data_IF_890137763186
#
_entry.id   IF_890137763186
#
_cell.length_a   1.000
_cell.length_b   1.000
_cell.length_c   1.000
_cell.angle_alpha   90.00
_cell.angle_beta   90.00
_cell.angle_gamma   90.00
#
_symmetry.space_group_name_H-M   'P 1'
#
loop_
_entity.id
_entity.type
_entity.pdbx_description
1 polymer ?
#
# COMPACT_ATOMS: atom_id res chain seq x y z
N UNK A 1 3.20 9.96 59.34
CA UNK A 1 5.01 10.47 58.74
C UNK A 1 5.00 11.35 57.46
N UNK A 2 5.57 12.83 57.93
CA UNK A 2 5.52 13.57 56.48
C UNK A 2 7.22 13.38 56.31
N UNK A 3 6.50 13.05 55.03
CA UNK A 3 8.45 12.65 54.09
C UNK A 3 8.35 13.72 53.48
N UNK A 4 9.86 14.51 53.54
CA UNK A 4 10.54 15.21 52.85
C UNK A 4 11.45 14.80 51.95
N UNK A 5 10.82 15.37 51.05
CA UNK A 5 11.67 15.13 49.48
C UNK A 5 12.58 16.41 48.92
N UNK A 6 13.93 16.39 49.23
CA UNK A 6 14.51 17.62 49.44
C UNK A 6 15.69 17.90 48.32
N UNK A 7 16.11 18.54 47.45
CA UNK A 7 17.64 18.53 47.04
C UNK A 7 18.76 19.06 48.05
N UNK A 8 19.68 18.32 48.11
CA UNK A 8 20.28 18.67 48.89
C UNK A 8 21.87 18.70 48.11
N UNK A 9 22.13 20.00 48.04
CA UNK A 9 23.18 20.74 47.35
C UNK A 9 24.34 20.45 47.59
N UNK A 10 25.76 19.91 47.90
CA UNK A 10 27.23 19.68 48.20
C UNK A 10 28.27 20.09 47.07
N UNK A 11 29.40 20.56 47.73
CA UNK A 11 30.21 20.96 46.53
C UNK A 11 30.51 20.02 45.32
N UNK A 12 30.50 18.69 45.82
CA UNK A 12 30.98 17.50 44.91
C UNK A 12 29.48 17.09 43.65
N UNK A 13 27.90 17.65 44.64
CA UNK A 13 26.60 17.32 43.27
C UNK A 13 26.67 16.02 43.86
N UNK A 14 26.26 15.28 44.80
CA UNK A 14 26.71 14.13 45.14
C UNK A 14 25.59 12.96 44.68
N UNK A 15 24.67 13.90 45.01
CA UNK A 15 23.27 13.26 44.86
C UNK A 15 22.80 13.60 43.19
N UNK A 16 23.46 13.99 42.56
CA UNK A 16 23.48 14.40 41.36
C UNK A 16 21.97 14.79 40.40
N UNK A 17 21.38 15.85 41.62
CA UNK A 17 20.18 16.45 40.87
C UNK A 17 18.76 15.21 41.76
N UNK A 18 19.01 14.15 42.21
CA UNK A 18 17.95 13.42 42.79
C UNK A 18 17.71 13.83 44.43
N UNK A 19 16.36 13.46 44.39
CA UNK A 19 15.56 14.13 45.83
C UNK A 19 15.97 12.96 47.20
N UNK A 20 16.61 13.95 48.02
CA UNK A 20 16.71 13.09 49.25
C UNK A 20 15.92 13.29 50.23
N UNK A 21 14.98 11.63 50.45
CA UNK A 21 13.96 11.71 51.50
C UNK A 21 14.81 11.29 53.10
N UNK A 22 14.35 12.06 53.50
CA UNK A 22 14.09 12.82 54.72
C UNK A 22 13.13 11.43 56.08
N UNK A 23 13.28 10.88 56.85
CA UNK A 23 12.48 10.22 57.91
C UNK A 23 12.03 11.04 59.12
N UNK A 24 12.99 11.67 59.41
CA UNK A 24 12.45 12.85 60.67
C UNK A 24 11.81 14.35 59.50
N UNK A 25 11.11 15.08 60.35
CA UNK A 25 10.67 16.50 60.04
C UNK A 25 12.04 17.11 59.95
N UNK A 26 11.98 18.20 59.02
CA UNK A 26 13.60 18.68 58.76
C UNK A 26 13.36 20.31 58.83
N UNK A 27 13.95 20.64 59.59
CA UNK A 27 13.44 22.16 60.58
C UNK A 27 13.79 22.96 59.50
N UNK A 28 13.20 24.34 59.48
CA UNK A 28 13.52 25.13 58.76
C UNK A 28 14.97 26.17 59.44
N UNK A 29 15.20 25.68 59.78
CA UNK A 29 16.76 26.67 60.64
C UNK A 29 17.61 25.90 59.63
N UNK A 30 17.28 24.38 58.80
CA UNK A 30 18.57 23.91 58.04
C UNK A 30 18.55 24.48 56.09
N UNK A 31 17.25 24.81 56.36
CA UNK A 31 16.53 25.03 55.00
C UNK A 31 16.81 26.51 54.23
N UNK A 32 16.82 26.39 52.99
CA UNK A 32 16.90 28.05 52.11
C UNK A 32 15.02 28.54 52.40
N UNK A 33 15.40 29.64 52.70
CA UNK A 33 13.84 29.96 52.75
C UNK A 33 13.35 30.48 51.29
N UNK A 34 13.87 30.32 50.29
CA UNK A 34 12.62 30.72 49.04
C UNK A 34 12.74 29.25 47.76
N UNK A 35 13.85 28.42 48.18
CA UNK A 35 13.80 27.35 47.54
C UNK A 35 12.97 25.77 48.59
N UNK A 36 13.06 26.15 49.62
CA UNK A 36 13.10 25.31 50.92
C UNK A 36 13.92 23.98 50.96
N UNK A 37 15.32 23.62 49.57
CA UNK A 37 16.12 23.10 49.76
C UNK A 37 17.28 22.87 50.95
N UNK A 38 18.33 22.18 50.77
CA UNK A 38 19.41 22.09 51.76
C UNK A 38 20.53 22.50 50.61
N UNK A 39 21.49 23.57 50.73
CA UNK A 39 22.75 23.58 50.74
C UNK A 39 24.24 23.71 51.21
N UNK A 40 24.94 23.31 50.90
CA UNK A 40 26.54 23.95 51.32
C UNK A 40 26.95 25.39 51.42
N UNK A 41 26.58 26.21 50.77
CA UNK A 41 26.81 27.37 50.59
C UNK A 41 25.19 27.57 50.90
N UNK A 42 24.96 28.77 51.58
CA UNK A 42 23.88 28.87 52.61
C UNK A 42 24.82 30.15 53.49
N UNK A 43 23.65 31.36 53.01
CA UNK A 43 23.74 32.64 54.00
C UNK A 43 22.99 33.29 54.83
N UNK A 44 23.14 33.38 55.68
CA UNK A 44 21.98 33.92 57.01
C UNK A 44 22.07 35.14 56.86
N UNK A 45 20.54 35.50 58.03
CA UNK A 45 20.48 36.95 58.25
C UNK A 45 20.78 37.01 60.09
N UNK A 46 20.93 38.03 60.22
CA UNK A 46 20.57 38.69 61.39
C UNK A 46 19.84 37.30 62.23
N UNK A 47 18.18 37.75 61.90
CA UNK A 47 16.95 37.14 62.09
C UNK A 47 17.14 35.51 61.77
N UNK A 48 18.07 34.84 61.36
CA UNK A 48 18.34 33.87 61.49
C UNK A 48 17.72 32.56 60.47
N UNK A 49 17.33 33.92 59.47
CA UNK A 49 17.19 32.92 58.16
C UNK A 49 17.90 32.71 56.39
N UNK A 50 17.42 31.76 56.62
CA UNK A 50 18.70 31.33 55.46
C UNK A 50 18.29 30.99 53.64
N UNK A 51 19.49 31.55 53.08
CA UNK A 51 18.84 31.37 51.94
C UNK A 51 20.32 30.68 51.39
N UNK A 52 20.33 29.79 50.12
CA UNK A 52 21.15 28.97 49.24
C UNK A 52 21.87 30.44 48.60
N UNK A 53 22.82 29.92 48.54
CA UNK A 53 23.90 31.14 47.22
C UNK A 53 23.32 31.46 46.16
N UNK A 54 22.65 30.14 45.11
CA UNK A 54 21.90 30.69 44.15
C UNK A 54 20.38 31.46 44.07
N UNK A 55 20.28 30.60 45.43
CA UNK A 55 19.32 31.83 46.02
C UNK A 55 19.34 33.50 46.29
N UNK A 56 20.76 33.87 47.11
CA UNK A 56 21.06 34.79 47.19
C UNK A 56 21.45 35.36 46.03
N UNK A 57 21.73 35.15 45.10
CA UNK A 57 22.20 35.79 43.92
C UNK A 57 20.83 36.35 43.22
N UNK A 58 19.40 35.99 43.28
CA UNK A 58 18.06 36.26 42.67
C UNK A 58 17.48 37.53 43.14
N UNK A 59 18.42 37.77 45.00
CA UNK A 59 17.86 39.26 45.27
C UNK A 59 18.50 40.23 45.09
N UNK A 60 18.31 41.13 44.79
CA UNK A 60 18.95 42.66 44.05
C UNK A 60 19.52 43.61 45.06
N UNK A 61 21.03 43.68 44.90
CA UNK A 61 21.49 44.63 45.88
C UNK A 61 20.76 45.98 46.68
N UNK A 62 20.10 46.12 46.14
CA UNK A 62 19.36 47.52 46.16
C UNK A 62 18.12 47.16 46.76
N UNK A 63 17.57 46.00 47.16
CA UNK A 63 16.21 45.79 47.79
C UNK A 63 16.46 45.14 49.25
N UNK A 64 15.47 45.68 50.19
CA UNK A 64 15.61 45.00 51.47
C UNK A 64 15.00 43.74 51.14
N UNK A 65 15.34 42.82 52.48
CA UNK A 65 14.49 41.50 52.37
C UNK A 65 13.81 41.41 52.87
N UNK A 66 12.11 41.37 52.84
CA UNK A 66 11.46 41.45 53.73
C UNK A 66 10.94 40.02 53.98
N UNK A 67 11.30 39.69 55.19
CA UNK A 67 11.56 38.15 55.95
C UNK A 67 10.02 38.13 56.36
N UNK A 68 9.24 38.96 56.43
CA UNK A 68 7.82 38.42 57.60
C UNK A 68 7.68 39.22 58.93
N UNK A 69 6.81 38.63 59.27
CA UNK A 69 7.10 39.48 61.32
C UNK A 69 7.79 40.51 61.21
N UNK A 70 7.59 41.89 61.21
CA UNK A 70 7.93 43.19 61.24
C UNK A 70 9.51 43.06 61.36
N UNK A 71 9.94 41.95 60.69
CA UNK A 71 12.26 41.98 59.88
C UNK A 71 12.27 42.30 58.68
N UNK A 72 12.92 43.04 58.43
CA UNK A 72 13.70 43.44 57.13
C UNK A 72 15.08 43.70 57.33
N UNK A 73 15.95 43.22 56.61
CA UNK A 73 17.13 42.88 56.18
C UNK A 73 17.93 43.35 55.01
N UNK A 74 18.99 44.34 55.01
CA UNK A 74 19.73 44.77 54.03
C UNK A 74 19.80 43.05 53.31
N UNK A 75 20.65 43.12 52.32
CA UNK A 75 21.34 41.73 51.83
C UNK A 75 22.72 41.96 52.40
N UNK A 76 23.57 42.95 51.86
CA UNK A 76 25.05 43.19 52.34
C UNK A 76 25.12 42.54 53.83
N UNK A 77 23.46 41.98 54.92
CA UNK A 77 23.90 41.52 56.49
C UNK A 77 24.60 39.85 55.79
N UNK A 78 24.20 39.68 54.84
CA UNK A 78 24.25 38.02 54.28
C UNK A 78 25.61 37.69 54.99
N UNK A 79 25.68 36.52 55.90
CA UNK A 79 26.68 35.90 56.18
C UNK A 79 26.88 34.46 55.81
N UNK A 80 28.07 33.99 55.33
CA UNK A 80 28.26 32.67 55.16
C UNK A 80 27.90 32.13 56.47
N UNK A 81 27.25 31.13 56.33
CA UNK A 81 26.68 30.00 57.30
C UNK A 81 27.22 28.61 56.92
N UNK A 82 27.81 27.87 57.37
CA UNK A 82 28.20 26.72 57.94
C UNK A 82 27.61 25.54 58.55
N UNK A 83 26.47 26.30 59.19
CA UNK A 83 26.20 25.52 61.20
C UNK A 83 25.33 24.95 60.90
N UNK A 84 24.38 25.51 59.80
CA UNK A 84 23.17 24.34 59.26
C UNK A 84 23.65 23.67 58.26
N UNK A 85 24.18 23.60 57.32
CA UNK A 85 24.55 22.44 56.64
C UNK A 85 25.63 21.39 57.16
N UNK A 86 26.15 21.41 58.39
CA UNK A 86 26.63 21.02 59.70
C UNK A 86 25.47 19.90 60.35
N UNK A 87 24.26 20.95 61.12
CA UNK A 87 23.34 20.61 61.16
C UNK A 87 22.55 19.29 60.67
N UNK A 88 22.15 20.31 59.38
CA UNK A 88 21.56 19.21 58.54
C UNK A 88 22.32 17.48 58.11
N UNK A 89 23.90 17.72 58.01
CA UNK A 89 23.99 16.55 57.71
C UNK A 89 23.81 15.63 59.15
N UNK A 90 23.51 15.70 60.14
CA UNK A 90 23.20 14.58 61.30
C UNK A 90 21.40 14.22 60.74
N UNK A 91 20.99 14.98 60.11
CA UNK A 91 19.50 14.60 59.72
C UNK A 91 18.97 12.88 59.54
N UNK A 92 18.39 12.12 59.72
CA UNK A 92 18.08 10.85 58.91
C UNK A 92 17.73 10.96 57.82
N UNK A 93 17.83 10.23 56.58
CA UNK A 93 17.54 10.27 55.27
C UNK A 93 17.72 8.83 54.71
N UNK A 94 16.87 8.68 53.72
CA UNK A 94 17.14 6.94 52.98
C UNK A 94 18.13 7.75 51.39
N UNK A 95 19.13 6.66 50.63
CA UNK A 95 19.37 6.40 49.61
C UNK A 95 18.55 6.75 48.54
N UNK A 96 18.54 7.98 47.66
CA UNK A 96 17.91 8.09 46.60
C UNK A 96 17.89 7.55 45.48
N UNK A 97 19.13 6.25 45.41
CA UNK A 97 18.52 4.85 44.55
C UNK A 97 17.46 4.47 44.67
N UNK A 98 16.89 4.26 43.29
CA UNK A 98 15.48 3.25 43.52
C UNK A 98 16.22 2.08 44.63
N UNK A 99 14.96 1.55 45.23
CA UNK A 99 15.22 0.09 45.23
C UNK A 99 16.60 -0.05 46.72
N UNK A 100 17.03 1.15 47.06
CA UNK A 100 17.97 0.61 48.17
C UNK A 100 17.64 0.97 49.48
N UNK A 101 17.14 0.41 50.83
CA UNK A 101 16.83 0.20 51.93
C UNK A 101 17.56 1.28 52.47
N UNK A 102 18.97 1.55 52.41
CA UNK A 102 20.07 2.36 53.01
C UNK A 102 19.36 3.43 53.62
N UNK A 103 19.61 3.38 55.36
CA UNK A 103 18.70 4.40 55.88
C UNK A 103 19.88 4.78 57.19
N UNK A 104 20.43 5.96 57.02
CA UNK A 104 21.66 6.67 58.27
C UNK A 104 21.59 8.15 58.31
N UNK A 105 22.81 8.68 58.81
CA UNK A 105 22.61 10.59 58.49
C UNK A 105 22.82 11.00 57.23
N UNK A 106 22.63 12.18 56.95
CA UNK A 106 22.40 12.45 55.61
C UNK A 106 24.10 12.61 55.19
N UNK A 107 24.77 12.59 56.00
CA UNK A 107 26.41 12.10 55.62
C UNK A 107 26.70 10.54 55.44
N UNK A 108 26.18 9.26 56.02
CA UNK A 108 26.14 8.57 55.97
C UNK A 108 25.97 8.61 54.65
N UNK A 109 24.70 8.89 53.74
CA UNK A 109 23.64 8.60 53.00
C UNK A 109 24.73 8.83 51.69
N UNK A 110 25.29 10.21 52.11
CA UNK A 110 26.52 11.29 51.04
C UNK A 110 27.20 9.86 50.67
N UNK A 111 27.56 9.66 51.38
CA UNK A 111 29.01 8.07 51.31
C UNK A 111 28.50 7.06 51.00
N UNK A 112 27.60 6.66 51.33
CA UNK A 112 26.67 5.38 50.50
C UNK A 112 26.37 5.56 49.19
N UNK A 113 25.89 6.53 49.00
CA UNK A 113 25.51 6.63 47.66
C UNK A 113 26.33 7.08 46.61
N UNK A 114 27.75 7.41 46.55
CA UNK A 114 28.98 7.11 45.94
C UNK A 114 29.16 5.56 45.41
N UNK A 115 29.17 4.93 46.27
CA UNK A 115 29.29 3.49 46.37
C UNK A 115 27.92 2.11 45.94
N UNK A 116 26.59 2.83 46.32
CA UNK A 116 25.93 2.39 46.12
C UNK A 116 25.53 1.47 44.70
N UNK A 117 25.44 -0.15 45.22
CA UNK A 117 25.70 -1.09 44.27
C UNK A 117 23.94 -1.35 43.35
N UNK A 118 23.39 -0.83 44.17
CA UNK A 118 21.61 -1.16 43.55
C UNK A 118 21.34 0.56 42.79
N UNK A 119 22.08 1.09 42.23
CA UNK A 119 22.46 1.90 40.56
C UNK A 119 21.59 0.89 39.55
N UNK A 120 20.83 1.18 39.10
CA UNK A 120 20.23 -0.08 37.78
C UNK A 120 20.60 1.04 36.82
N UNK A 121 20.70 0.63 35.52
CA UNK A 121 21.10 1.29 34.41
C UNK A 121 20.84 0.52 33.01
N UNK A 122 19.65 0.97 32.02
CA UNK A 122 19.37 0.46 31.03
C UNK A 122 20.29 0.05 29.82
N UNK A 123 19.55 -1.38 29.66
CA UNK A 123 20.47 -2.12 28.56
C UNK A 123 20.23 -1.86 27.28
N UNK A 124 21.48 -1.47 26.53
CA UNK A 124 21.33 -1.02 25.25
C UNK A 124 20.47 -1.69 24.18
N UNK A 125 20.62 -3.20 24.50
CA UNK A 125 19.98 -4.35 23.58
C UNK A 125 18.50 -4.42 23.75
N UNK A 126 18.11 -4.94 24.66
CA UNK A 126 16.72 -5.08 25.24
C UNK A 126 16.15 -3.95 26.12
N UNK A 127 16.65 -2.83 26.47
CA UNK A 127 15.89 -1.74 26.89
C UNK A 127 15.27 -2.17 28.39
N UNK A 128 15.91 -3.11 29.17
CA UNK A 128 15.51 -3.78 30.71
C UNK A 128 16.40 -2.89 31.37
N UNK A 129 15.96 -2.44 32.67
CA UNK A 129 16.78 -1.59 33.60
C UNK A 129 17.52 -2.87 35.01
N UNK A 130 18.75 -2.72 34.55
CA UNK A 130 19.61 -3.92 35.18
C UNK A 130 20.47 -3.38 36.12
N UNK A 131 20.83 -4.29 36.95
CA UNK A 131 22.21 -3.63 38.18
C UNK A 131 22.99 -3.36 37.48
N UNK A 132 24.48 -1.78 37.81
CA UNK A 132 24.82 -1.71 36.45
C UNK A 132 26.34 -2.63 37.05
N UNK A 133 26.22 -3.12 37.95
CA UNK A 133 27.36 -4.42 37.80
C UNK A 133 27.03 -5.58 37.65
N UNK A 134 25.96 -5.78 37.25
CA UNK A 134 25.55 -7.05 36.81
C UNK A 134 25.54 -6.61 35.35
N UNK A 135 25.38 -5.24 34.15
CA UNK A 135 25.12 -4.76 33.18
C UNK A 135 26.26 -5.73 31.86
N UNK A 136 27.55 -6.10 32.19
CA UNK A 136 28.91 -6.91 31.74
C UNK A 136 27.74 -8.63 31.39
N UNK A 137 27.43 -8.94 32.54
CA UNK A 137 27.47 -10.50 32.57
C UNK A 137 25.73 -10.54 31.83
N UNK A 138 25.29 -9.57 32.40
CA UNK A 138 23.87 -9.61 31.42
C UNK A 138 23.97 -9.84 30.43
N UNK A 139 24.48 -8.88 29.13
CA UNK A 139 24.65 -8.89 28.28
C UNK A 139 25.49 -10.20 27.49
N UNK A 140 26.68 -10.80 28.59
CA UNK A 140 27.05 -11.40 28.18
C UNK A 140 26.06 -13.07 28.00
N UNK A 141 25.60 -13.11 28.96
CA UNK A 141 24.82 -14.54 29.02
C UNK A 141 23.01 -14.42 29.53
N UNK A 142 22.89 -13.14 29.80
CA UNK A 142 21.31 -13.73 29.83
C UNK A 142 20.19 -12.78 28.65
N UNK A 143 20.91 -11.85 28.47
CA UNK A 143 20.10 -10.72 27.25
C UNK A 143 19.73 -11.52 26.42
N UNK A 144 18.50 -11.42 25.90
CA UNK A 144 17.78 -12.17 24.66
C UNK A 144 17.92 -11.37 23.20
N UNK A 145 17.92 -10.64 23.43
CA UNK A 145 18.92 -9.46 22.49
C UNK A 145 20.40 -10.06 22.18
N UNK A 146 21.04 -10.73 23.24
CA UNK A 146 22.83 -10.55 22.37
C UNK A 146 23.05 -10.88 21.57
N UNK A 147 23.63 -10.70 20.41
CA UNK A 147 24.31 -11.35 19.32
C UNK A 147 24.82 -12.40 19.42
N UNK A 148 24.24 -13.36 19.09
CA UNK A 148 24.94 -15.02 19.17
C UNK A 148 25.09 -15.43 17.09
N UNK A 149 26.20 -15.95 17.10
CA UNK A 149 26.59 -16.87 15.95
C UNK A 149 26.09 -17.74 15.82
N UNK A 150 25.62 -17.83 14.68
CA UNK A 150 24.74 -19.51 13.77
C UNK A 150 25.93 -19.96 14.18
N UNK A 151 26.03 -21.34 14.73
CA UNK A 151 27.02 -22.69 14.31
C UNK A 151 27.20 -23.40 12.63
N UNK A 152 26.31 -23.24 11.76
CA UNK A 152 25.86 -23.61 10.40
C UNK A 152 26.42 -22.39 9.18
N UNK A 153 25.68 -21.32 9.58
CA UNK A 153 26.23 -20.06 9.01
C UNK A 153 27.21 -18.72 8.98
N UNK A 154 27.58 -18.96 10.37
CA UNK A 154 28.26 -17.82 11.39
C UNK A 154 27.43 -16.42 11.28
N UNK A 155 26.65 -16.53 10.99
CA UNK A 155 25.55 -14.72 10.70
C UNK A 155 25.39 -14.39 12.41
N UNK A 156 25.41 -13.68 12.62
CA UNK A 156 24.94 -13.13 13.76
C UNK A 156 23.51 -12.91 13.53
N UNK A 157 22.81 -13.52 15.03
CA UNK A 157 21.37 -13.18 15.69
C UNK A 157 21.18 -13.01 16.69
N UNK A 158 19.75 -12.40 16.91
CA UNK A 158 19.14 -12.54 18.34
C UNK A 158 19.34 -13.71 19.04
N UNK A 159 20.27 -13.57 20.34
CA UNK A 159 19.99 -15.32 20.97
C UNK A 159 18.43 -15.67 21.00
N UNK A 160 17.31 -14.81 21.38
CA UNK A 160 16.03 -15.55 21.55
C UNK A 160 15.31 -16.07 19.99
N UNK A 161 16.05 -15.59 19.04
CA UNK A 161 15.63 -16.32 17.82
C UNK A 161 16.94 -17.20 16.94
N UNK A 162 17.97 -17.70 17.62
CA UNK A 162 18.93 -18.78 17.13
C UNK A 162 18.30 -19.87 16.85
N UNK A 163 17.64 -20.37 17.68
CA UNK A 163 16.84 -21.72 17.82
C UNK A 163 16.25 -21.29 16.29
N UNK A 164 15.37 -20.70 16.37
CA UNK A 164 14.29 -21.02 15.17
C UNK A 164 15.07 -20.45 14.38
N UNK A 165 15.90 -19.61 13.89
CA UNK A 165 16.81 -19.95 12.78
C UNK A 165 18.08 -21.16 12.60
N UNK A 166 18.69 -21.82 13.33
CA UNK A 166 19.44 -22.69 13.47
C UNK A 166 18.27 -24.14 12.78
N UNK A 167 16.84 -24.31 12.78
CA UNK A 167 15.99 -24.95 12.39
C UNK A 167 15.55 -24.89 10.58
N UNK A 168 15.74 -23.41 10.18
CA UNK A 168 15.69 -22.33 9.08
C UNK A 168 16.77 -22.72 8.53
N UNK A 169 17.84 -22.62 9.04
CA UNK A 169 19.45 -22.26 8.48
C UNK A 169 19.57 -23.19 7.00
N UNK A 170 19.50 -23.01 6.21
CA UNK A 170 20.29 -23.58 4.50
C UNK A 170 21.35 -24.20 5.01
N UNK A 171 22.07 -24.00 5.45
CA UNK A 171 23.59 -24.54 6.14
C UNK A 171 23.23 -25.51 7.03
N UNK A 172 22.33 -25.73 7.95
CA UNK A 172 22.62 -26.95 8.82
C UNK A 172 22.21 -28.24 7.96
N UNK A 173 22.99 -29.27 9.06
CA UNK A 173 23.11 -30.39 8.34
C UNK A 173 21.67 -31.14 8.31
N UNK A 174 21.76 -31.88 7.36
CA UNK A 174 20.19 -32.44 7.09
C UNK A 174 20.33 -34.17 6.48
N UNK A 175 18.94 -34.64 6.66
CA UNK A 175 18.63 -36.05 5.87
C UNK A 175 17.41 -35.72 5.02
N UNK A 176 17.22 -36.44 3.84
CA UNK A 176 16.59 -36.67 3.04
C UNK A 176 15.68 -37.68 3.72
N UNK A 177 14.29 -37.79 3.76
CA UNK A 177 13.48 -37.31 4.20
C UNK A 177 12.96 -39.12 3.47
N UNK A 178 13.15 -39.46 2.26
CA UNK A 178 12.66 -40.31 1.51
C UNK A 178 14.11 -41.78 1.29
N UNK A 179 14.90 -40.99 1.46
CA UNK A 179 16.43 -42.53 1.25
C UNK A 179 17.43 -42.21 2.28
N UNK A 180 17.44 -41.54 3.51
CA UNK A 180 17.91 -41.08 5.11
C UNK A 180 19.20 -40.75 4.48
N UNK A 181 19.60 -40.22 3.15
CA UNK A 181 20.68 -39.94 2.92
C UNK A 181 21.59 -38.40 3.85
N UNK A 182 22.35 -38.65 4.75
CA UNK A 182 22.93 -37.54 5.01
C UNK A 182 23.83 -36.29 4.09
N UNK A 183 23.33 -35.36 4.25
CA UNK A 183 23.87 -34.01 3.48
C UNK A 183 24.52 -32.82 4.24
N UNK A 184 25.46 -32.34 4.39
CA UNK A 184 26.18 -31.63 5.24
C UNK A 184 25.52 -30.11 5.29
N UNK A 185 24.67 -30.03 4.25
CA UNK A 185 23.77 -28.90 4.17
C UNK A 185 22.27 -29.27 3.84
N UNK A 186 21.42 -28.37 4.37
CA UNK A 186 20.02 -28.20 3.81
C UNK A 186 20.02 -28.38 2.10
N UNK A 187 20.52 -26.95 1.78
CA UNK A 187 20.72 -26.37 0.29
C UNK A 187 20.94 -27.19 -0.25
N UNK A 188 22.38 -28.06 0.24
CA UNK A 188 22.98 -29.22 -1.24
C UNK A 188 21.37 -30.41 -1.31
N UNK A 189 20.78 -30.92 -0.06
CA UNK A 189 19.81 -31.55 0.09
C UNK A 189 18.51 -31.31 -0.49
N UNK A 190 18.36 -29.33 -0.53
CA UNK A 190 16.98 -29.15 -1.48
C UNK A 190 17.24 -29.02 -2.57
N UNK A 191 18.25 -28.80 -2.93
CA UNK A 191 19.03 -28.25 -4.72
C UNK A 191 19.76 -28.98 -5.17
N UNK A 192 19.62 -29.94 -4.90
CA UNK A 192 20.48 -30.96 -5.79
C UNK A 192 20.02 -32.26 -5.35
N UNK A 193 19.61 -32.93 -4.23
CA UNK A 193 19.26 -34.51 -4.41
C UNK A 193 17.56 -34.47 -4.38
N UNK A 194 17.33 -33.36 -3.84
CA UNK A 194 15.31 -33.74 -4.49
C UNK A 194 15.17 -34.64 -5.50
N UNK A 195 15.39 -33.78 -6.36
CA UNK A 195 15.01 -34.14 -8.08
C UNK A 195 15.56 -35.72 -8.47
N UNK A 196 16.78 -36.28 -7.71
CA UNK A 196 16.82 -37.18 -8.36
C UNK A 196 17.18 -38.30 -7.47
N UNK A 197 16.82 -37.90 -6.23
CA UNK A 197 16.79 -38.93 -4.82
C UNK A 197 15.94 -40.31 -5.24
N UNK A 198 16.24 -41.61 -4.97
CA UNK A 198 15.39 -42.57 -5.85
C UNK A 198 14.36 -43.13 -5.03
N UNK A 199 14.06 -42.67 -4.35
CA UNK A 199 13.19 -43.04 -3.09
C UNK A 199 11.64 -42.05 -3.14
N UNK A 200 12.05 -40.76 -4.00
CA UNK A 200 11.13 -39.54 -3.64
C UNK A 200 10.06 -40.35 -4.70
N UNK A 201 8.39 -40.00 -4.16
CA UNK A 201 7.10 -40.21 -4.88
C UNK A 201 7.71 -39.70 -6.15
N UNK A 202 7.37 -40.01 -7.41
CA UNK A 202 7.41 -38.70 -8.65
C UNK A 202 5.87 -38.88 -9.14
N UNK A 203 4.95 -38.40 -9.87
CA UNK A 203 4.34 -38.52 -10.73
C UNK A 203 4.78 -39.10 -12.23
N UNK A 204 3.61 -40.39 -12.72
CA UNK A 204 4.04 -40.55 -14.22
C UNK A 204 4.01 -39.27 -15.15
N UNK A 205 5.33 -39.75 -16.24
CA UNK A 205 5.22 -38.54 -16.87
C UNK A 205 3.80 -39.07 -18.23
N UNK A 206 2.82 -39.81 -17.68
CA UNK A 206 1.97 -39.92 -18.50
C UNK A 206 0.58 -39.46 -18.32
N UNK A 207 1.14 -38.88 -16.71
CA UNK A 207 -0.19 -38.06 -16.28
C UNK A 207 -1.13 -37.36 -17.36
N UNK A 208 -0.73 -36.95 -18.14
CA UNK A 208 -1.79 -35.80 -19.10
C UNK A 208 -2.03 -36.36 -20.27
N UNK A 209 -2.04 -37.77 -20.25
CA UNK A 209 -3.00 -38.37 -20.52
C UNK A 209 -4.08 -40.07 -20.21
N UNK A 210 -3.54 -39.39 -18.55
CA UNK A 210 -4.85 -40.10 -18.01
C UNK A 210 -4.08 -41.20 -16.54
N UNK A 211 -2.85 -41.11 -16.47
CA UNK A 211 -1.82 -42.29 -15.84
C UNK A 211 -1.72 -41.40 -14.65
N UNK A 212 -3.02 -42.03 -13.11
CA UNK A 212 -2.66 -40.85 -12.36
C UNK A 212 -2.24 -41.83 -10.98
N UNK A 213 -0.85 -42.76 -11.05
CA UNK A 213 -0.08 -43.41 -10.47
C UNK A 213 1.10 -42.45 -10.63
N UNK A 214 1.48 -42.40 -8.93
CA UNK A 214 2.89 -42.14 -8.23
C UNK A 214 3.64 -43.21 -7.67
N UNK A 215 4.75 -43.31 -8.06
CA UNK A 215 5.99 -44.25 -7.65
C UNK A 215 7.04 -43.15 -7.21
N UNK A 216 8.12 -44.31 -6.45
CA UNK A 216 9.57 -43.33 -6.70
C UNK A 216 10.16 -43.85 -8.19
N UNK A 217 11.16 -42.83 -8.21
CA UNK A 217 12.53 -42.71 -8.99
C UNK A 217 12.51 -43.73 -9.39
N UNK A 218 13.19 -44.85 -8.35
CA UNK A 218 13.74 -46.21 -8.58
C UNK A 218 12.50 -47.04 -9.07
N UNK A 219 11.19 -46.70 -8.99
CA UNK A 219 10.37 -47.83 -9.28
C UNK A 219 9.71 -47.27 -10.57
N UNK A 220 10.01 -46.46 -11.11
CA UNK A 220 9.45 -45.42 -12.28
C UNK A 220 9.95 -46.65 -13.44
N UNK A 221 11.02 -46.70 -13.64
CA UNK A 221 11.66 -47.40 -14.71
C UNK A 221 10.38 -48.96 -15.06
N UNK A 222 10.34 -49.12 -14.52
CA UNK A 222 9.42 -50.60 -13.89
C UNK A 222 7.76 -49.94 -14.25
N UNK A 223 7.35 -49.01 -13.56
CA UNK A 223 6.05 -48.53 -14.10
C UNK A 223 6.17 -47.94 -15.59
N UNK A 224 6.90 -47.51 -15.89
CA UNK A 224 7.18 -47.25 -17.80
C UNK A 224 7.23 -48.57 -18.74
N UNK A 225 7.17 -49.19 -18.12
CA UNK A 225 7.00 -50.74 -18.83
C UNK A 225 6.05 -51.13 -18.47
N UNK A 226 4.64 -50.52 -18.59
CA UNK A 226 3.53 -51.35 -18.12
C UNK A 226 2.92 -51.11 -19.64
N UNK A 227 2.59 -51.82 -20.40
CA UNK A 227 1.47 -51.59 -21.70
C UNK A 227 0.03 -50.62 -21.52
N UNK A 228 -0.06 -50.37 -20.59
CA UNK A 228 -1.48 -48.96 -20.10
C UNK A 228 -0.69 -47.83 -20.60
N UNK A 229 0.48 -47.36 -20.40
CA UNK A 229 0.47 -46.10 -20.83
C UNK A 229 0.62 -46.27 -22.90
N UNK A 230 0.33 -47.79 -23.41
CA UNK A 230 0.16 -47.52 -24.84
C UNK A 230 -0.95 -47.63 -25.53
N UNK A 231 -1.81 -48.18 -24.66
CA UNK A 231 -3.64 -48.03 -24.34
C UNK A 231 -3.62 -46.77 -24.48
N UNK A 232 -3.56 -45.69 -23.61
CA UNK A 232 -3.56 -44.17 -22.93
C UNK A 232 -3.42 -43.29 -24.47
N UNK A 233 -2.01 -43.75 -24.82
CA UNK A 233 -1.91 -42.98 -26.64
C UNK A 233 -2.30 -43.13 -27.63
N UNK A 234 -3.25 -44.38 -27.84
CA UNK A 234 -4.05 -44.93 -28.41
C UNK A 234 -5.20 -44.38 -28.71
N UNK A 235 -5.84 -44.76 -27.40
CA UNK A 235 -7.25 -43.96 -27.46
C UNK A 235 -6.70 -42.22 -27.77
N UNK A 236 -5.98 -41.36 -27.42
CA UNK A 236 -5.61 -40.61 -27.59
C UNK A 236 -5.68 -39.87 -28.70
N UNK A 237 -4.84 -40.96 -29.42
CA UNK A 237 -4.51 -40.70 -31.42
C UNK A 237 -5.78 -41.18 -31.83
N UNK A 238 -6.81 -42.05 -31.27
CA UNK A 238 -8.31 -42.12 -32.17
C UNK A 238 -8.84 -40.86 -31.56
N UNK A 239 -8.90 -40.74 -30.28
CA UNK A 239 -9.90 -39.33 -30.32
C UNK A 239 -9.04 -37.74 -31.20
N UNK A 240 -7.67 -37.82 -31.39
CA UNK A 240 -7.62 -37.01 -32.42
C UNK A 240 -7.93 -36.79 -33.86
N UNK A 241 -7.85 -38.51 -33.97
CA UNK A 241 -7.89 -38.47 -35.79
C UNK A 241 -9.47 -38.11 -35.87
N UNK A 242 -10.29 -38.78 -35.14
CA UNK A 242 -12.04 -38.42 -34.85
C UNK A 242 -12.26 -36.88 -35.11
N UNK A 243 -11.25 -36.01 -34.21
CA UNK A 243 -11.63 -34.23 -34.55
C UNK A 243 -10.77 -33.70 -35.63
N UNK A 244 -9.84 -34.62 -36.19
CA UNK A 244 -9.52 -33.99 -37.78
C UNK A 244 -10.73 -34.45 -38.49
N UNK A 245 -10.98 -35.50 -38.73
CA UNK A 245 -11.96 -36.07 -39.10
C UNK A 245 -13.43 -35.28 -39.22
N UNK A 246 -13.64 -34.70 -38.32
CA UNK A 246 -14.92 -33.19 -38.05
C UNK A 246 -14.52 -32.18 -38.75
N UNK A 247 -13.49 -31.91 -38.46
CA UNK A 247 -12.72 -30.69 -38.56
C UNK A 247 -12.46 -30.61 -40.31
N UNK A 248 -12.19 -31.65 -40.87
CA UNK A 248 -12.07 -31.92 -42.43
C UNK A 248 -13.29 -31.90 -42.94
N UNK A 249 -14.28 -32.50 -42.40
CA UNK A 249 -15.97 -32.47 -42.51
C UNK A 249 -16.33 -30.94 -43.17
N UNK A 250 -16.30 -30.02 -41.84
CA UNK A 250 -16.57 -29.08 -41.63
C UNK A 250 -15.91 -27.93 -42.39
N UNK A 251 -14.60 -27.99 -42.83
CA UNK A 251 -13.85 -27.62 -44.02
C UNK A 251 -14.39 -27.56 -45.30
N UNK A 252 -15.07 -28.96 -45.71
CA UNK A 252 -15.47 -28.82 -46.92
C UNK A 252 -16.68 -28.34 -46.94
N UNK A 253 -17.41 -28.67 -45.98
CA UNK A 253 -18.50 -27.98 -45.92
C UNK A 253 -18.63 -26.18 -46.38
N UNK A 254 -17.34 -25.89 -45.48
CA UNK A 254 -16.99 -24.73 -45.21
C UNK A 254 -16.96 -24.30 -47.07
N UNK A 255 -16.18 -25.21 -47.64
CA UNK A 255 -15.44 -24.73 -49.28
C UNK A 255 -16.98 -24.95 -49.97
N UNK A 256 -17.85 -25.59 -49.51
CA UNK A 256 -19.10 -25.75 -50.63
C UNK A 256 -20.13 -24.40 -50.61
N UNK A 257 -20.57 -23.95 -49.25
CA UNK A 257 -20.90 -22.79 -49.26
C UNK A 257 -20.41 -21.66 -49.46
N UNK A 258 -18.67 -21.26 -49.70
CA UNK A 258 -18.33 -20.19 -50.48
C UNK A 258 -18.35 -20.27 -51.52
N UNK A 259 -18.27 -21.51 -52.63
CA UNK A 259 -18.76 -21.99 -53.79
C UNK A 259 -19.93 -21.40 -54.11
N UNK A 260 -20.74 -21.80 -53.33
CA UNK A 260 -22.63 -21.67 -53.87
C UNK A 260 -22.42 -19.60 -53.85
N UNK A 261 -21.90 -19.06 -52.72
CA UNK A 261 -21.80 -17.39 -52.38
C UNK A 261 -21.25 -17.39 -53.81
N UNK A 262 -19.90 -17.62 -54.43
CA UNK A 262 -19.40 -16.98 -55.30
C UNK A 262 -20.21 -17.54 -56.56
N UNK A 263 -21.05 -18.47 -56.79
CA UNK A 263 -22.03 -18.22 -57.81
C UNK A 263 -22.97 -17.15 -57.77
N UNK A 264 -23.68 -17.28 -56.64
CA UNK A 264 -24.30 -16.15 -56.55
C UNK A 264 -24.17 -14.83 -56.47
N UNK A 265 -22.84 -14.52 -56.30
CA UNK A 265 -22.42 -13.17 -56.44
C UNK A 265 -21.90 -12.76 -57.68
N UNK A 266 -21.64 -14.43 -58.72
CA UNK A 266 -21.61 -14.18 -60.37
C UNK A 266 -23.25 -13.71 -60.40
N UNK A 267 -24.19 -14.41 -59.97
CA UNK A 267 -25.54 -14.33 -60.95
C UNK A 267 -26.07 -12.94 -60.46
N UNK A 268 -25.84 -12.79 -59.83
CA UNK A 268 -26.35 -11.14 -58.75
C UNK A 268 -25.27 -9.64 -60.32
N UNK A 269 -23.80 -10.05 -59.98
CA UNK A 269 -23.14 -8.85 -61.17
C UNK A 269 -23.78 -9.61 -62.53
N UNK A 270 -24.32 -10.60 -63.23
CA UNK A 270 -24.63 -10.56 -64.44
C UNK A 270 -26.00 -10.00 -64.45
N UNK A 271 -26.87 -9.51 -63.55
CA UNK A 271 -28.11 -9.39 -63.23
C UNK A 271 -27.90 -7.67 -63.40
N UNK A 272 -26.95 -7.26 -62.69
CA UNK A 272 -26.90 -5.61 -61.92
C UNK A 272 -26.35 -5.22 -64.02
N UNK A 273 -24.94 -6.33 -64.56
CA UNK A 273 -25.03 -5.77 -66.05
C UNK A 273 -26.07 -5.43 -66.89
N UNK A 274 -27.12 -6.86 -67.25
CA UNK A 274 -28.19 -6.65 -67.89
C UNK A 274 -29.16 -4.93 -67.85
N UNK A 275 -29.70 -4.70 -66.19
CA UNK A 275 -30.43 -3.68 -65.85
C UNK A 275 -29.56 -2.40 -66.02
N UNK A 276 -27.85 -2.39 -65.87
CA UNK A 276 -27.69 -1.13 -66.75
C UNK A 276 -27.93 -1.07 -67.90
N UNK A 277 -27.88 -2.29 -69.02
CA UNK A 277 -28.07 -1.81 -70.01
C UNK A 277 -29.46 -1.63 -70.64
N UNK A 278 -30.49 -2.31 -69.73
CA UNK A 278 -31.79 -1.43 -69.87
C UNK A 278 -32.34 -0.78 -69.15
N UNK A 279 -31.30 -0.27 -68.51
CA UNK A 279 -31.48 0.95 -68.02
C UNK A 279 -31.41 2.49 -69.10
N UNK A 280 -29.98 1.93 -69.65
CA UNK A 280 -29.25 3.11 -71.12
C UNK A 280 -30.33 3.32 -71.89
N UNK A 281 -31.03 1.55 -72.64
CA UNK A 281 -32.03 2.09 -73.47
C UNK A 281 -33.06 2.86 -73.35
N UNK A 282 -33.62 2.65 -71.96
CA UNK A 282 -34.49 3.38 -71.50
C UNK A 282 -34.25 4.78 -71.20
N UNK A 283 -32.63 5.27 -71.02
CA UNK A 283 -32.56 6.88 -71.23
C UNK A 283 -32.56 7.02 -72.71
N UNK A 284 -31.86 6.00 -73.37
CA UNK A 284 -31.90 6.88 -74.89
C UNK A 284 -33.58 6.97 -75.40
N UNK A 285 -33.75 6.14 -75.38
CA UNK A 285 -35.66 6.50 -75.67
C UNK A 285 -36.13 6.88 -75.29
N UNK A 286 -35.95 7.48 -73.93
CA UNK A 286 -36.74 9.20 -73.50
C UNK A 286 -36.30 10.35 -73.87
N UNK A 287 -34.63 10.03 -74.30
CA UNK A 287 -34.43 11.10 -75.39
C UNK A 287 -34.83 11.10 -76.71
N UNK A 288 -35.09 10.18 -76.98
CA UNK A 288 -35.55 9.72 -78.81
C UNK A 288 -37.22 10.45 -78.63
N UNK A 289 -37.62 9.92 -77.47
CA UNK A 289 -39.19 10.67 -76.98
C UNK A 289 -39.52 12.29 -76.80
N UNK A 290 -38.47 12.80 -76.00
CA UNK A 290 -38.33 14.16 -75.67
C UNK A 290 -37.82 15.18 -76.76
N UNK A 291 -36.85 14.50 -78.14
CA UNK A 291 -36.85 15.20 -79.24
C UNK A 291 -38.07 15.38 -80.10
N UNK A 292 -39.01 14.14 -80.12
CA UNK A 292 -40.04 14.14 -80.71
C UNK A 292 -41.54 14.93 -80.35
N UNK A 293 -41.41 15.06 -78.74
CA UNK A 293 -42.20 16.53 -78.14
C UNK A 293 -41.85 17.62 -78.38
N UNK A 294 -40.73 17.82 -78.59
CA UNK A 294 -39.89 19.04 -78.61
C UNK A 294 -40.39 19.64 -80.23
N UNK A 295 -40.24 18.81 -81.17
CA UNK A 295 -40.48 18.68 -82.76
C UNK A 295 -42.17 18.90 -82.62
N UNK A 296 -43.39 18.10 -82.32
CA UNK A 296 -44.62 18.51 -81.92
C UNK A 296 -44.73 19.41 -81.64
N UNK A 297 -44.01 19.96 -80.49
CA UNK A 297 -44.53 22.07 -79.58
C UNK A 297 -44.02 22.43 -80.88
N UNK A 298 -42.82 22.40 -81.50
CA UNK A 298 -42.64 23.25 -82.37
C UNK A 298 -43.81 23.80 -83.84
N UNK A 299 -44.02 22.04 -83.72
CA UNK A 299 -44.89 21.95 -85.44
C UNK A 299 -46.68 22.76 -84.81
N UNK A 300 -46.47 22.21 -83.38
CA UNK A 300 -48.08 22.74 -83.37
C UNK A 300 -48.16 24.98 -83.13
N UNK A 301 -46.80 25.29 -82.50
CA UNK A 301 -46.41 26.63 -82.64
C UNK A 301 -46.76 27.38 -83.94
N UNK A 302 -46.08 26.45 -84.86
CA UNK A 302 -46.16 27.28 -86.26
C UNK A 302 -47.50 26.73 -86.74
N UNK A 303 -48.32 25.55 -86.29
CA UNK A 303 -50.04 25.92 -86.95
C UNK A 303 -50.44 26.83 -86.17
N UNK A 304 -50.65 27.22 -84.61
CA UNK A 304 -51.39 27.83 -84.02
C UNK A 304 -52.09 29.08 -84.48
N UNK A 305 -51.13 29.61 -84.97
CA UNK A 305 -51.38 31.29 -85.50
C UNK A 305 -52.53 30.94 -86.95
N UNK A 306 -52.59 30.03 -87.93
CA UNK A 306 -53.47 29.45 -88.99
C UNK A 306 -54.70 28.92 -88.52
N UNK A 307 -54.53 28.19 -87.40
CA UNK A 307 -55.93 27.66 -86.31
C UNK A 307 -56.95 28.54 -85.89
N UNK A 308 -56.02 29.82 -85.36
CA UNK A 308 -56.53 31.24 -84.29
C UNK A 308 -57.04 31.59 -85.26
N UNK A 309 -56.25 32.37 -86.68
CA UNK A 309 -56.89 33.02 -87.76
C UNK A 309 -57.72 32.29 -88.47
N UNK A 310 -58.15 31.08 -88.39
CA UNK A 310 -59.56 29.89 -88.90
C UNK A 310 -60.55 30.41 -87.93
N UNK A 311 -59.74 29.89 -86.38
CA UNK A 311 -61.20 30.17 -85.32
C UNK A 311 -61.70 31.94 -85.63
N UNK A 312 -60.70 33.06 -86.06
CA UNK A 312 -61.52 34.24 -85.96
C UNK A 312 -62.37 34.72 -87.09
N UNK A 313 -62.30 34.20 -88.05
CA UNK A 313 -62.68 34.09 -89.71
C UNK A 313 -63.96 33.16 -89.38
N UNK A 314 -63.94 32.36 -88.64
CA UNK A 314 -65.12 31.97 -88.45
C UNK A 314 -66.25 32.07 -87.27
N UNK A 315 -65.18 32.62 -86.50
CA UNK A 315 -66.38 33.58 -85.17
C UNK A 315 -66.92 35.26 -85.92
N UNK A 316 -66.17 35.62 -86.92
CA UNK A 316 -66.96 36.95 -87.79
C UNK A 316 -67.67 36.27 -88.49
N UNK A 317 -67.75 35.34 -88.87
CA UNK A 317 -68.63 34.97 -90.07
C UNK A 317 -69.55 34.65 -89.25
N UNK A 318 -69.75 33.85 -88.13
CA UNK A 318 -70.65 33.69 -87.32
C UNK A 318 -71.48 34.54 -86.63
N UNK A 319 -71.09 35.81 -86.34
CA UNK A 319 -71.28 37.44 -85.89
C UNK A 319 -72.26 37.63 -87.32
N UNK A 320 -71.84 37.92 -88.47
CA UNK A 320 -71.99 38.26 -89.40
C UNK A 320 -73.54 37.06 -89.66
N UNK A 321 -73.36 36.21 -89.46
CA UNK A 321 -75.17 35.73 -89.47
C UNK A 321 -76.11 35.64 -88.43
N UNK A 322 -75.36 35.58 -87.14
CA UNK A 322 -75.99 35.81 -85.87
C UNK A 322 -76.99 37.54 -85.63
N UNK A 323 -76.53 38.31 -86.70
CA UNK A 323 -76.76 39.91 -86.66
C UNK A 323 -78.12 39.50 -87.02
N UNK A 324 -78.60 38.88 -88.31
CA UNK A 324 -79.82 38.69 -89.27
C UNK A 324 -80.80 37.82 -88.40
N UNK A 325 -79.99 36.37 -87.83
CA UNK A 325 -80.64 35.47 -87.19
C UNK A 325 -81.37 35.98 -85.79
N UNK A 326 -80.88 36.56 -84.97
CA UNK A 326 -81.41 37.49 -83.75
C UNK A 326 -82.41 38.91 -84.18
N UNK A 327 -81.80 38.98 -85.19
CA UNK A 327 -82.91 39.85 -85.62
C UNK A 327 -84.72 39.55 -86.51
N UNK A 328 -84.34 38.35 -86.90
CA UNK A 328 -85.15 37.54 -87.48
C UNK A 328 -85.88 36.90 -86.33
N UNK A 329 -85.01 36.41 -85.19
CA UNK A 329 -85.64 36.03 -83.95
C UNK A 329 -86.06 37.13 -82.68
N UNK A 330 -85.93 37.85 -83.14
CA UNK A 330 -86.95 39.44 -82.56
C UNK A 330 -87.96 39.53 -83.69
N UNK A 331 -88.17 39.41 -84.43
CA UNK A 331 -89.12 39.55 -85.63
C UNK A 331 -90.50 38.71 -85.01
N UNK A 332 -89.88 38.18 -84.78
CA UNK A 332 -90.61 36.65 -84.66
C UNK A 332 -90.95 36.23 -82.71
N UNK A 333 -90.03 36.65 -82.10
CA UNK A 333 -90.43 36.45 -80.39
C UNK A 333 -90.87 37.92 -79.76
N UNK A 334 -91.72 38.99 -80.38
CA UNK A 334 -92.14 39.72 -79.61
C UNK A 334 -92.99 40.88 -80.73
N UNK A 335 -94.25 40.99 -80.20
CA UNK A 335 -95.26 41.59 -79.50
C UNK A 335 -93.97 42.94 -79.31
#
# INVERSE_FOLDING_TARGET
MTVHKLLVKDRNNTFKGNLVTFTTEVPPSVKCSLCGNISKEMRRLPCGRLYCQPCAYMLDDDEEIECGDECTHEISELVDSDEAFQEALLLTAMCPKQGCPYQGSLEEVMDHYKSCTLSTAKCTLCGEDVAAKLMSMHVAEVCECRPQSCPYCEMEVEARNLESHMEDCDLRPANCTYCNEEFDTYLDLRDTHMDVCPNKPVKCPYQRFGCNIQVSNKEMENHLRSPRHVTLLVDRILSLEAQNRELRNENDTLKDIVRTIEDRVRTIEDKQTTEECLRANMVDSQEELMDKISELQATAMQTQPEVDARIKELEDKQAILQEPLDKLLREISGL
#
